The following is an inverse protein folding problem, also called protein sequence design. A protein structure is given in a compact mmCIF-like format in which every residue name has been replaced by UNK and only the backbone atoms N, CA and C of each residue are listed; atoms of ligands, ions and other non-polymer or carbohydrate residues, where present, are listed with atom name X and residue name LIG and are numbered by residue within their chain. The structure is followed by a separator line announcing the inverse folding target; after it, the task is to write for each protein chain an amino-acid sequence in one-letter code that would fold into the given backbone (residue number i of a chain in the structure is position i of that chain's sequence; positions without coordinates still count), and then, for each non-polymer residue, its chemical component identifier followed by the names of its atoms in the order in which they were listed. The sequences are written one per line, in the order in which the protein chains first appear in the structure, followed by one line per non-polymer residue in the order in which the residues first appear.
data_IF_732164204447
#
_entry.id   IF_732164204447
#
_cell.length_a   1.000
_cell.length_b   1.000
_cell.length_c   1.000
_cell.angle_alpha   90.00
_cell.angle_beta   90.00
_cell.angle_gamma   90.00
#
_symmetry.space_group_name_H-M   'P 1'
#
loop_
_entity.id
_entity.type
_entity.pdbx_description
1 polymer ?
#
# COMPACT_ATOMS: atom_id res chain seq x y z
N UNK A 1 6.10 -10.54 -10.84
CA UNK A 1 5.78 -9.16 -9.97
C UNK A 1 6.07 -8.14 -10.85
N UNK A 2 4.76 -7.45 -10.78
CA UNK A 2 4.56 -6.06 -11.64
C UNK A 2 4.69 -5.01 -10.62
N UNK A 3 5.35 -3.93 -10.45
CA UNK A 3 5.75 -3.20 -9.41
C UNK A 3 6.28 -2.22 -9.82
N UNK A 4 6.95 -1.18 -9.07
CA UNK A 4 7.61 -0.35 -9.13
C UNK A 4 8.46 -0.11 -7.28
N UNK A 5 9.72 -0.42 -7.09
CA UNK A 5 10.45 0.17 -6.16
C UNK A 5 10.60 1.77 -6.08
N UNK A 6 9.64 2.70 -5.13
CA UNK A 6 9.93 3.96 -4.65
C UNK A 6 9.36 4.12 -2.94
N UNK A 7 10.02 5.17 -2.34
CA UNK A 7 9.14 5.55 -1.28
C UNK A 7 7.74 5.86 -0.77
N UNK A 8 7.30 6.21 -1.91
CA UNK A 8 5.66 6.07 -1.97
C UNK A 8 5.10 5.02 -0.84
N UNK A 9 3.80 4.69 -0.51
CA UNK A 9 3.44 3.78 -0.32
C UNK A 9 2.88 2.34 -1.04
N UNK A 10 2.25 2.89 -2.37
CA UNK A 10 2.14 1.75 -3.33
C UNK A 10 3.73 0.98 -3.53
N UNK A 11 4.97 2.33 -3.48
CA UNK A 11 6.26 1.66 -3.74
C UNK A 11 6.76 0.93 -3.00
N UNK A 12 6.79 1.00 -1.30
CA UNK A 12 7.08 0.55 -0.13
C UNK A 12 6.35 -0.68 0.12
N UNK A 13 4.86 -0.74 -0.18
CA UNK A 13 4.20 -2.48 -0.19
C UNK A 13 4.82 -3.15 -1.32
N UNK A 14 4.85 -2.90 -2.43
CA UNK A 14 5.57 -3.74 -3.38
C UNK A 14 6.95 -3.97 -2.91
N UNK A 15 7.90 -2.99 -2.39
CA UNK A 15 9.33 -3.23 -2.43
C UNK A 15 9.32 -4.18 -0.77
N UNK A 16 8.50 -4.51 -0.09
CA UNK A 16 8.97 -5.31 0.63
C UNK A 16 8.23 -6.78 0.73
N UNK A 17 6.72 -6.35 0.28
CA UNK A 17 6.38 -7.87 -0.50
C UNK A 17 7.20 -8.73 -0.90
N UNK A 18 7.91 -7.79 -2.19
CA UNK A 18 8.67 -8.53 -2.86
C UNK A 18 10.16 -8.91 -2.15
N UNK A 19 10.97 -8.32 -1.53
CA UNK A 19 11.49 -8.67 -0.41
C UNK A 19 11.62 -10.37 0.55
N UNK A 20 10.25 -10.05 0.83
CA UNK A 20 9.64 -11.23 2.18
C UNK A 20 9.42 -11.96 0.98
N UNK A 21 8.78 -12.49 -0.43
CA UNK A 21 8.83 -13.52 -1.08
C UNK A 21 10.18 -13.80 -1.61
N UNK A 22 11.02 -13.18 -1.55
CA UNK A 22 12.43 -13.77 -2.25
C UNK A 22 13.16 -14.18 -1.51
N UNK A 23 12.84 -13.78 -0.20
CA UNK A 23 13.52 -14.65 1.36
C UNK A 23 12.84 -15.91 1.06
N UNK A 24 11.84 -16.05 0.98
CA UNK A 24 11.50 -17.72 0.89
C UNK A 24 11.99 -18.72 0.24
N UNK A 25 12.19 -19.59 1.17
CA UNK A 25 13.24 -21.08 0.49
C UNK A 25 12.97 -21.27 -1.08
N UNK A 26 11.50 -21.63 -0.97
CA UNK A 26 11.09 -22.53 -2.31
C UNK A 26 10.88 -21.58 -3.36
N UNK A 27 9.98 -20.43 -3.16
CA UNK A 27 9.70 -19.45 -3.89
C UNK A 27 11.21 -18.03 -4.30
N UNK A 28 11.70 -18.37 -3.60
CA UNK A 28 12.56 -17.00 -3.91
C UNK A 28 13.30 -17.01 -5.33
N UNK A 29 13.93 -17.92 -5.63
CA UNK A 29 14.62 -18.51 -6.65
C UNK A 29 13.66 -18.12 -8.26
N UNK A 30 12.55 -18.30 -7.80
CA UNK A 30 11.67 -17.96 -9.56
C UNK A 30 10.86 -16.83 -9.15
N UNK A 31 10.88 -16.00 -8.33
CA UNK A 31 10.42 -14.62 -8.12
C UNK A 31 11.41 -13.51 -8.72
N UNK A 32 10.55 -13.22 -9.79
CA UNK A 32 11.34 -11.97 -10.88
C UNK A 32 10.32 -10.28 -10.50
N UNK A 33 10.66 -9.82 -10.43
CA UNK A 33 10.86 -8.15 -9.88
C UNK A 33 10.66 -7.39 -11.40
N UNK A 34 9.91 -6.95 -11.78
CA UNK A 34 9.50 -5.70 -13.23
C UNK A 34 8.90 -4.43 -12.88
N UNK A 35 9.73 -3.24 -13.05
CA UNK A 35 9.41 -1.81 -12.92
C UNK A 35 8.08 -1.60 -14.12
N UNK A 36 7.45 -1.58 -14.16
CA UNK A 36 5.81 -1.49 -14.70
C UNK A 36 5.84 0.09 -15.01
N UNK A 37 6.51 0.62 -14.29
CA UNK A 37 6.82 2.54 -15.26
C UNK A 37 8.02 2.07 -16.13
N UNK A 38 8.60 1.25 -16.53
CA UNK A 38 9.74 1.11 -17.19
C UNK A 38 9.19 0.04 -18.41
N UNK A 39 8.68 0.94 -19.84
CA UNK A 39 8.08 0.19 -21.11
C UNK A 39 8.77 -0.90 -21.31
N UNK A 40 10.01 -0.65 -21.92
CA UNK A 40 10.82 -1.67 -22.56
C UNK A 40 10.83 -2.48 -21.08
N UNK A 41 11.09 -2.80 -20.06
CA UNK A 41 10.91 -3.55 -19.04
C UNK A 41 9.60 -4.72 -19.11
N UNK A 42 8.95 -3.99 -19.00
CA UNK A 42 7.59 -4.27 -19.15
C UNK A 42 7.14 -5.06 -20.50
N UNK A 43 7.32 -4.44 -21.24
CA UNK A 43 6.78 -5.07 -22.86
C UNK A 43 8.46 -6.51 -22.76
N UNK A 44 9.38 -6.48 -22.55
CA UNK A 44 9.93 -7.69 -22.40
C UNK A 44 9.70 -8.72 -21.38
N UNK A 45 8.97 -8.26 -20.75
CA UNK A 45 8.20 -9.06 -19.21
C UNK A 45 6.88 -10.02 -20.18
N UNK A 46 5.80 -8.98 -20.54
CA UNK A 46 5.04 -9.30 -20.79
C UNK A 46 5.36 -10.65 -22.41
N UNK A 47 5.99 -10.32 -23.79
CA UNK A 47 6.66 -11.00 -24.53
C UNK A 47 7.13 -12.82 -23.42
N UNK A 48 7.80 -12.28 -22.60
CA UNK A 48 8.58 -13.65 -22.12
C UNK A 48 7.40 -14.27 -20.91
N UNK A 49 6.55 -13.69 -20.43
CA UNK A 49 5.41 -14.31 -20.04
C UNK A 49 4.84 -15.92 -20.89
N UNK A 50 4.48 -16.80 -19.87
CA UNK A 50 4.07 -18.30 -19.88
C UNK A 50 3.11 -18.80 -19.52
N UNK A 51 1.75 -19.44 -19.48
CA UNK A 51 0.73 -20.03 -19.19
C UNK A 51 1.00 -20.22 -17.71
N UNK A 52 2.56 -20.76 -17.46
CA UNK A 52 3.11 -21.22 -15.96
C UNK A 52 2.90 -20.05 -14.88
N UNK A 53 3.26 -18.98 -15.65
CA UNK A 53 3.73 -17.30 -14.78
C UNK A 53 2.54 -17.48 -13.76
N UNK A 54 2.57 -16.75 -12.55
CA UNK A 54 1.79 -15.88 -11.04
C UNK A 54 2.14 -14.39 -11.44
N UNK A 55 1.23 -13.24 -12.21
CA UNK A 55 1.82 -12.55 -12.31
C UNK A 55 1.15 -11.44 -11.23
N UNK A 56 1.61 -10.53 -10.26
CA UNK A 56 1.35 -10.12 -9.21
C UNK A 56 1.38 -8.39 -9.52
N UNK A 57 0.24 -7.63 -9.64
CA UNK A 57 0.16 -6.59 -9.68
C UNK A 57 -0.31 -5.80 -8.62
N UNK A 58 0.68 -4.68 -8.36
CA UNK A 58 0.52 -3.89 -7.72
C UNK A 58 -0.19 -2.32 -7.80
N UNK A 59 -0.41 -2.02 -9.16
CA UNK A 59 -1.74 -0.76 -9.43
C UNK A 59 -2.16 -1.41 -10.56
N UNK A 60 -3.20 -0.70 -10.67
CA UNK A 60 -4.26 -1.05 -12.25
C UNK A 60 -2.89 -0.31 -13.55
N UNK A 61 -2.99 -1.40 -14.14
CA UNK A 61 -2.21 -1.32 -15.35
C UNK A 61 -3.04 -1.67 -17.00
N UNK A 62 -2.68 -0.89 -18.07
CA UNK A 62 -3.12 -1.49 -19.35
C UNK A 62 -2.62 -2.80 -19.92
N UNK A 63 -1.76 -2.87 -19.80
CA UNK A 63 -0.67 -4.30 -19.47
C UNK A 63 -1.12 -5.18 -19.31
N UNK A 64 -2.35 -5.61 -17.88
CA UNK A 64 -2.31 -6.77 -17.38
C UNK A 64 -3.23 -7.49 -18.59
N UNK A 65 -3.63 -7.83 -19.43
CA UNK A 65 -4.17 -8.34 -20.44
C UNK A 65 -3.10 -8.66 -21.09
N UNK A 66 -2.42 -8.56 -21.52
CA UNK A 66 -1.06 -8.64 -22.28
C UNK A 66 -0.36 -9.87 -21.80
N UNK A 67 -0.20 -9.65 -20.29
CA UNK A 67 0.59 -11.38 -20.07
C UNK A 67 -0.28 -12.20 -20.04
N UNK A 68 0.76 -13.35 -20.04
CA UNK A 68 0.16 -15.06 -20.15
C UNK A 68 -0.03 -15.40 -18.37
N UNK A 69 -0.57 -16.14 -18.06
CA UNK A 69 -0.80 -17.36 -17.17
C UNK A 69 -1.76 -16.36 -16.19
N UNK A 70 -1.45 -17.00 -14.56
CA UNK A 70 -2.06 -16.13 -13.65
C UNK A 70 -2.33 -14.54 -13.25
N UNK A 71 -3.38 -13.76 -13.17
CA UNK A 71 -3.45 -12.69 -12.88
C UNK A 71 -3.88 -12.81 -11.78
N UNK A 72 -3.06 -11.83 -11.10
CA UNK A 72 -3.47 -11.31 -9.57
C UNK A 72 -3.41 -9.71 -9.57
N UNK A 73 -4.60 -9.12 -8.94
CA UNK A 73 -4.52 -7.51 -9.14
C UNK A 73 -4.71 -7.74 -7.61
N UNK A 74 -4.04 -6.65 -6.87
CA UNK A 74 -3.96 -6.38 -5.81
C UNK A 74 -4.41 -5.18 -5.82
N UNK A 75 -5.89 -5.11 -5.11
CA UNK A 75 -6.77 -3.88 -5.28
C UNK A 75 -6.87 -3.80 -3.64
N UNK A 76 -6.40 -2.25 -3.45
CA UNK A 76 -6.36 -1.45 -2.64
C UNK A 76 -6.98 0.12 -2.85
N UNK A 77 -8.13 0.18 -2.06
CA UNK A 77 -9.22 1.24 -2.06
C UNK A 77 -9.66 2.04 -0.88
N UNK A 78 -9.82 2.82 -0.41
CA UNK A 78 -10.10 3.83 0.67
C UNK A 78 -11.83 4.33 0.46
N UNK A 79 -12.51 3.57 -0.13
CA UNK A 79 -14.09 3.80 -0.68
C UNK A 79 -14.86 2.86 -1.20
N UNK A 80 -16.40 3.48 -0.32
CA UNK A 80 -17.15 2.16 -0.16
C UNK A 80 -18.07 2.00 -1.69
N UNK A 81 -17.61 3.15 -2.18
CA UNK A 81 -18.63 3.70 -3.74
C UNK A 81 -17.28 3.70 -4.90
N UNK A 82 -16.85 2.33 -5.63
CA UNK A 82 -16.11 2.16 -6.88
C UNK A 82 -16.30 2.78 -7.88
N UNK A 83 -15.21 3.59 -9.17
CA UNK A 83 -15.92 3.92 -9.82
C UNK A 83 -16.36 2.66 -11.24
N UNK A 84 -16.93 2.57 -12.20
CA UNK A 84 -17.53 1.73 -12.85
C UNK A 84 -16.76 0.74 -13.92
N UNK A 85 -15.80 1.88 -13.98
CA UNK A 85 -14.41 1.74 -15.41
C UNK A 85 -13.23 0.85 -14.45
N UNK A 86 -13.72 1.05 -13.23
CA UNK A 86 -12.47 -0.08 -12.16
C UNK A 86 -13.01 -1.44 -11.92
N UNK A 87 -14.45 -1.24 -11.42
CA UNK A 87 -14.76 -2.77 -11.61
C UNK A 87 -14.94 -3.28 -12.49
N UNK A 88 -15.22 -2.93 -13.95
CA UNK A 88 -15.34 -3.57 -14.86
C UNK A 88 -13.70 -4.04 -15.43
N UNK A 89 -13.02 -3.51 -14.43
CA UNK A 89 -10.85 -3.30 -14.90
C UNK A 89 -10.83 -4.44 -14.44
N UNK A 90 -11.04 -4.38 -12.80
CA UNK A 90 -10.88 -5.80 -12.16
C UNK A 90 -12.23 -7.68 -12.54
N UNK A 91 -13.19 -7.18 -12.96
CA UNK A 91 -13.49 -8.40 -13.34
C UNK A 91 -13.56 -8.70 -15.29
N UNK A 92 -12.53 -8.00 -15.76
CA UNK A 92 -12.34 -7.85 -16.86
C UNK A 92 -10.52 -9.01 -17.12
N UNK A 93 -9.95 -8.36 -15.79
CA UNK A 93 -8.85 -8.73 -16.37
C UNK A 93 -7.91 -9.47 -15.42
N UNK A 94 -8.94 -9.58 -13.92
CA UNK A 94 -8.28 -10.56 -13.03
C UNK A 94 -8.39 -12.58 -13.32
N UNK A 95 -7.51 -12.99 -12.51
CA UNK A 95 -8.06 -14.07 -12.20
C UNK A 95 -8.35 -14.81 -11.04
N UNK A 96 -7.53 -13.53 -10.20
CA UNK A 96 -7.49 -13.36 -8.78
C UNK A 96 -7.39 -11.86 -8.50
N UNK A 97 -8.58 -11.41 -7.28
CA UNK A 97 -8.36 -10.24 -7.05
C UNK A 97 -7.72 -10.42 -5.51
N UNK A 98 -6.59 -9.40 -4.89
CA UNK A 98 -6.41 -9.49 -2.97
C UNK A 98 -6.63 -8.37 -3.10
N UNK A 99 -7.40 -8.43 -1.45
CA UNK A 99 -7.54 -6.69 -1.00
C UNK A 99 -7.32 -7.19 0.82
N UNK A 100 -7.03 -6.23 1.16
CA UNK A 100 -6.09 -6.59 2.23
C UNK A 100 -7.22 -6.89 3.37
N UNK A 101 -8.29 -6.91 3.13
CA UNK A 101 -9.70 -7.06 4.41
C UNK A 101 -10.84 -7.28 3.87
N UNK A 102 -11.67 -8.12 4.67
CA UNK A 102 -12.93 -8.22 4.68
C UNK A 102 -13.59 -7.33 4.00
N UNK A 103 -13.35 -6.26 4.75
CA UNK A 103 -14.77 -5.02 4.15
C UNK A 103 -14.06 -4.65 3.05
N UNK A 104 -13.14 -4.74 2.41
CA UNK A 104 -12.46 -4.09 1.25
C UNK A 104 -13.23 -5.44 0.13
N UNK A 105 -13.54 -6.64 0.48
CA UNK A 105 -14.01 -7.89 -0.12
C UNK A 105 -15.67 -7.51 0.13
N UNK A 106 -16.14 -6.93 1.11
CA UNK A 106 -17.45 -6.91 1.09
C UNK A 106 -17.82 -5.61 0.12
N UNK A 107 -17.08 -4.84 -0.14
CA UNK A 107 -17.24 -3.92 -1.20
C UNK A 107 -16.97 -3.95 -2.42
N UNK A 108 -16.31 -4.87 -2.85
CA UNK A 108 -16.05 -5.78 -4.12
C UNK A 108 -17.39 -6.36 -5.04
N UNK A 109 -17.68 -7.08 -3.60
CA UNK A 109 -19.23 -7.90 -3.59
C UNK A 109 -20.21 -7.30 -4.27
N UNK A 110 -20.32 -6.28 -2.88
CA UNK A 110 -21.36 -5.33 -3.58
C UNK A 110 -21.40 -4.50 -5.08
N UNK A 111 -20.03 -4.09 -5.54
CA UNK A 111 -20.03 -3.93 -7.01
C UNK A 111 -20.21 -4.75 -7.72
N UNK A 112 -20.43 -6.28 -7.78
CA UNK A 112 -20.54 -7.12 -7.99
C UNK A 112 -19.32 -7.72 -8.68
N UNK A 113 -18.64 -8.34 -8.45
CA UNK A 113 -17.09 -8.56 -8.74
C UNK A 113 -17.52 -10.11 -7.80
N UNK A 114 -16.95 -11.27 -8.62
CA UNK A 114 -17.38 -12.77 -8.42
C UNK A 114 -16.60 -12.83 -6.97
N UNK A 115 -17.24 -13.10 -5.80
CA UNK A 115 -16.77 -14.08 -4.28
C UNK A 115 -15.58 -14.96 -4.74
N UNK A 116 -15.47 -15.78 -5.53
CA UNK A 116 -15.13 -16.91 -5.69
C UNK A 116 -13.68 -16.19 -6.62
N UNK A 117 -12.89 -15.12 -6.93
CA UNK A 117 -11.90 -15.11 -7.62
C UNK A 117 -11.48 -13.89 -6.24
N UNK A 118 -12.20 -13.66 -5.43
CA UNK A 118 -11.43 -12.44 -4.09
C UNK A 118 -10.95 -13.45 -2.91
N UNK A 119 -9.67 -12.84 -2.83
CA UNK A 119 -8.69 -13.61 -1.62
C UNK A 119 -8.41 -12.10 -0.43
N UNK A 120 -9.01 -12.42 0.28
CA UNK A 120 -8.13 -11.78 1.32
C UNK A 120 -6.72 -12.05 1.96
N UNK A 121 -5.60 -10.93 1.48
CA UNK A 121 -4.41 -10.98 1.69
C UNK A 121 -4.06 -9.85 2.50
N UNK A 122 -4.24 -9.97 3.77
CA UNK A 122 -3.74 -8.96 4.32
C UNK A 122 -2.58 -8.33 4.35
N UNK A 123 -1.83 -6.64 4.45
CA UNK A 123 -0.53 -6.55 4.05
C UNK A 123 0.23 -6.78 5.76
N UNK A 124 1.14 -6.95 5.33
CA UNK A 124 2.22 -7.22 6.53
C UNK A 124 2.81 -5.79 7.01
N UNK A 125 3.48 -5.99 8.33
CA UNK A 125 4.43 -5.09 9.00
C UNK A 125 5.93 -6.19 9.11
N UNK A 126 6.90 -5.31 8.79
CA UNK A 126 8.79 -5.94 8.94
C UNK A 126 8.33 -6.13 10.90
N UNK A 127 8.29 -7.48 11.10
CA UNK A 127 8.59 -8.20 12.43
C UNK A 127 9.61 -7.59 13.24
N UNK A 128 10.68 -7.67 12.51
CA UNK A 128 12.04 -7.51 13.38
C UNK A 128 12.10 -5.37 13.23
N UNK A 129 11.37 -4.63 12.83
CA UNK A 129 11.33 -3.19 12.98
C UNK A 129 10.04 -3.06 14.12
N UNK A 130 8.89 -3.91 13.57
CA UNK A 130 7.50 -3.93 14.63
C UNK A 130 7.31 -4.97 15.23
N UNK A 131 8.01 -5.28 16.26
CA UNK A 131 7.80 -5.99 17.30
C UNK A 131 7.47 -5.90 18.76
N UNK A 132 6.28 -6.35 19.15
CA UNK A 132 6.09 -5.64 20.77
C UNK A 132 7.00 -5.52 21.98
N UNK A 133 8.13 -6.69 21.97
CA UNK A 133 9.09 -6.84 22.69
C UNK A 133 10.37 -5.73 22.64
N UNK A 134 10.32 -4.98 21.58
CA UNK A 134 11.29 -4.28 21.31
C UNK A 134 11.47 -2.88 21.88
N UNK A 135 10.02 -3.08 22.68
CA UNK A 135 10.16 -1.41 23.51
C UNK A 135 10.08 -1.35 24.77
N UNK A 136 10.35 -0.93 25.72
CA UNK A 136 9.73 -0.36 27.33
C UNK A 136 8.61 -0.51 27.14
N UNK A 137 7.66 -1.19 28.00
CA UNK A 137 6.10 -0.87 27.80
C UNK A 137 6.25 0.55 28.44
N UNK A 138 5.50 1.35 28.42
CA UNK A 138 5.57 2.78 29.04
C UNK A 138 4.35 2.53 30.17
N UNK A 139 5.13 2.95 31.59
CA UNK A 139 3.80 2.28 32.69
C UNK A 139 2.71 3.41 32.56
N UNK A 140 1.47 2.90 33.02
CA UNK A 140 0.36 2.79 32.80
C UNK A 140 -0.13 4.80 33.69
N UNK A 141 -0.55 5.65 32.78
CA UNK A 141 -0.62 7.00 33.44
C UNK A 141 0.23 7.72 33.64
N UNK A 142 1.67 7.33 32.47
CA UNK A 142 2.69 7.92 32.03
C UNK A 142 2.62 9.32 31.42
N UNK A 143 2.95 10.78 32.13
CA UNK A 143 2.63 11.65 31.50
C UNK A 143 3.92 12.37 30.95
N UNK A 144 3.74 12.89 29.89
CA UNK A 144 2.31 13.62 29.00
C UNK A 144 1.82 12.59 28.18
N UNK A 145 0.86 12.57 28.48
CA UNK A 145 -0.09 11.52 27.03
C UNK A 145 0.11 11.93 25.51
N UNK A 146 0.54 10.96 25.01
CA UNK A 146 1.25 11.72 23.52
C UNK A 146 0.01 11.18 22.46
N UNK A 147 -0.12 11.86 21.65
CA UNK A 147 -0.92 11.92 20.66
C UNK A 147 0.11 11.83 19.59
N UNK A 148 0.14 11.00 18.57
CA UNK A 148 0.86 10.84 17.12
C UNK A 148 0.00 11.28 15.83
N UNK A 149 0.56 11.88 15.54
CA UNK A 149 -0.21 11.93 13.54
C UNK A 149 1.10 12.15 12.76
N UNK A 150 1.56 11.05 11.80
CA UNK A 150 1.91 10.88 10.82
C UNK A 150 1.26 11.19 9.11
N UNK A 151 2.22 11.94 8.59
CA UNK A 151 1.67 12.15 7.25
C UNK A 151 2.18 13.00 6.60
N UNK A 152 1.78 12.96 5.56
CA UNK A 152 2.68 14.19 4.13
C UNK A 152 1.46 15.42 4.90
N UNK A 153 2.61 16.26 4.86
CA UNK A 153 2.23 18.05 4.59
C UNK A 153 1.05 18.22 4.10
N UNK A 154 -0.47 17.52 3.79
CA UNK A 154 -0.87 17.79 2.49
C UNK A 154 -2.53 18.03 3.04
N UNK A 155 -3.15 19.13 2.19
CA UNK A 155 -4.50 19.01 3.03
C UNK A 155 -5.20 18.13 3.20
N UNK A 156 -5.24 16.98 2.48
CA UNK A 156 -6.33 15.83 2.75
C UNK A 156 -5.58 15.25 4.02
N UNK A 157 -4.59 15.36 4.48
CA UNK A 157 -4.56 15.26 6.17
C UNK A 157 -5.05 16.02 7.20
N UNK A 158 -5.29 17.23 6.85
CA UNK A 158 -6.39 18.19 7.69
C UNK A 158 -5.59 18.46 8.96
N UNK A 159 -4.18 18.64 9.13
CA UNK A 159 -3.26 19.20 9.60
C UNK A 159 -3.88 20.35 10.41
N UNK A 160 -4.73 21.54 9.61
CA UNK A 160 -5.28 22.27 10.18
C UNK A 160 -6.46 22.15 10.97
N UNK A 161 -7.31 21.29 10.97
CA UNK A 161 -8.01 20.86 11.61
C UNK A 161 -7.67 20.21 13.54
N UNK A 162 -6.99 19.19 12.51
CA UNK A 162 -6.29 18.82 14.20
C UNK A 162 -5.50 19.58 14.66
N UNK A 163 -4.69 20.60 14.59
CA UNK A 163 -3.95 21.75 15.28
C UNK A 163 -5.19 22.41 16.50
N UNK A 164 -6.05 23.05 15.30
CA UNK A 164 -7.30 23.76 15.55
C UNK A 164 -8.06 22.80 17.12
N UNK A 165 -8.41 21.46 16.48
CA UNK A 165 -9.09 20.70 17.48
C UNK A 165 -8.39 20.42 19.31
N UNK A 166 -7.06 19.89 18.38
CA UNK A 166 -6.28 20.00 19.77
C UNK A 166 -5.96 20.75 21.14
N UNK A 167 -6.24 22.55 20.11
CA UNK A 167 -5.94 23.40 20.71
C UNK A 167 -6.91 23.68 21.71
N UNK A 168 -8.44 23.63 21.04
CA UNK A 168 -9.60 23.72 21.74
C UNK A 168 -10.05 22.51 22.48
N UNK A 169 -9.12 21.32 22.71
CA UNK A 169 -9.42 20.26 23.18
C UNK A 169 -8.45 20.64 24.82
N UNK A 170 -7.26 20.47 24.97
CA UNK A 170 -6.13 20.84 25.68
C UNK A 170 -5.24 21.64 26.09
N UNK A 171 -5.58 22.99 24.95
CA UNK A 171 -4.94 24.60 25.78
C UNK A 171 -3.27 24.23 25.53
N UNK A 172 -2.89 24.62 27.00
CA UNK A 172 -2.01 24.56 27.36
C UNK A 172 -1.57 24.08 28.35
N UNK A 173 -2.25 22.59 28.73
CA UNK A 173 -2.30 21.98 29.21
C UNK A 173 -1.05 21.01 29.40
N UNK A 174 0.03 21.03 30.46
CA UNK A 174 1.44 20.42 30.46
C UNK A 174 1.24 18.70 29.91
N UNK A 175 0.24 18.08 30.71
CA UNK A 175 0.06 16.93 30.80
C UNK A 175 -0.15 16.17 29.38
N UNK A 176 -0.20 16.55 28.49
CA UNK A 176 -0.79 16.45 27.07
C UNK A 176 -0.12 16.53 25.67
N UNK A 177 0.32 15.90 25.02
CA UNK A 177 1.40 16.55 23.47
C UNK A 177 0.73 15.73 22.33
N UNK A 178 0.86 16.91 21.24
CA UNK A 178 0.60 16.19 20.13
C UNK A 178 2.09 16.15 19.49
N UNK A 179 2.37 15.34 19.13
CA UNK A 179 3.53 15.02 17.99
C UNK A 179 3.07 14.85 16.35
N UNK A 180 3.92 15.42 15.68
CA UNK A 180 3.22 15.75 14.35
C UNK A 180 4.68 15.19 13.35
N UNK A 181 4.62 14.35 12.58
CA UNK A 181 5.48 13.86 11.69
C UNK A 181 4.72 13.90 10.34
N UNK A 182 5.07 15.26 10.07
CA UNK A 182 4.43 15.81 8.65
C UNK A 182 5.59 15.95 7.54
N UNK A 183 7.30 15.68 7.38
CA UNK A 183 7.58 15.48 6.60
C UNK A 183 7.41 15.05 5.55
N UNK A 184 7.57 15.58 4.26
CA UNK A 184 7.56 15.52 2.43
C UNK A 184 9.36 14.94 2.70
N UNK A 185 9.97 13.40 2.49
CA UNK A 185 10.47 12.85 2.03
C UNK A 185 11.39 13.11 0.56
N UNK A 186 10.76 14.49 -0.39
CA UNK A 186 11.39 14.60 -1.90
C UNK A 186 11.82 16.32 -1.41
N UNK A 187 13.27 16.04 -1.08
CA UNK A 187 13.76 17.33 -1.10
C UNK A 187 13.82 18.74 -1.67
N UNK A 188 12.86 19.20 -0.77
CA UNK A 188 12.43 20.47 -1.54
C UNK A 188 13.41 21.93 -2.11
N UNK A 189 14.85 20.94 -1.91
CA UNK A 189 16.10 21.75 -1.74
C UNK A 189 16.44 21.62 -3.73
N UNK A 190 15.41 21.07 -4.29
CA UNK A 190 16.04 20.63 -5.35
C UNK A 190 14.93 21.35 -6.57
N UNK A 191 14.35 22.00 -6.13
CA UNK A 191 13.59 22.80 -6.75
C UNK A 191 13.68 24.39 -7.10
N UNK A 192 15.32 24.65 -6.47
CA UNK A 192 15.65 26.17 -6.80
C UNK A 192 16.71 26.56 -7.55
N UNK A 193 16.79 25.50 -8.32
CA UNK A 193 17.82 25.52 -9.45
C UNK A 193 17.71 24.86 -10.95
N UNK A 194 16.59 25.30 -11.42
CA UNK A 194 16.07 25.46 -12.60
C UNK A 194 15.11 26.85 -12.72
#
# INVERSE_FOLDING_TARGET
MLGQRNALGGGVHFAEFANELKSLRLLGSVVEEVDAAQLPALEDAVRRSTPEDVNIWFWRHPAVSFVKGTRVLWAIFESDRLPADYVAYLRDNAHVVWVPSEWGKDVLVEAGIDPAIIDVVPEGVNPRNYHPFLRAKREAGAKPFRFLSVGKYEERKAYRALLEGFSQAFGNNPDVQLILKADYFLKFEQKKAE
#
